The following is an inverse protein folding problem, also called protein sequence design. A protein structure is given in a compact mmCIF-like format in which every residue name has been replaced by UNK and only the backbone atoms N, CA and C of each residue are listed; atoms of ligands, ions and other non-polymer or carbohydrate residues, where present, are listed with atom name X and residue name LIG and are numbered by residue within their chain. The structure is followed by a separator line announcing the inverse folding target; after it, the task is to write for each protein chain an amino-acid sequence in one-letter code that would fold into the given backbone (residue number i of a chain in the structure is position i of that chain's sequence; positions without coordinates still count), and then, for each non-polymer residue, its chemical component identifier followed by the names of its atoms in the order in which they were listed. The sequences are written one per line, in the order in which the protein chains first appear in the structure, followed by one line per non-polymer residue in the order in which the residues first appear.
data_IF_995134910480
#
_entry.id   IF_995134910480
#
_cell.length_a   1.000
_cell.length_b   1.000
_cell.length_c   1.000
_cell.angle_alpha   90.00
_cell.angle_beta   90.00
_cell.angle_gamma   90.00
#
_symmetry.space_group_name_H-M   'P 1'
#
loop_
_entity.id
_entity.type
_entity.pdbx_description
1 polymer ?
#
# COMPACT_ATOMS: atom_id res chain seq x y z
N UNK A 1 -2.14 -50.35 -45.47
CA UNK A 1 -1.52 -49.37 -46.01
C UNK A 1 -2.30 -48.05 -44.98
N UNK A 2 -0.50 -48.01 -44.25
CA UNK A 2 -0.54 -46.74 -42.92
C UNK A 2 -1.16 -45.54 -43.38
N UNK A 3 -1.62 -44.92 -42.09
CA UNK A 3 -1.61 -42.99 -41.66
C UNK A 3 -1.96 -42.95 -41.01
N UNK A 4 -1.60 -42.77 -39.76
CA UNK A 4 -1.49 -42.32 -38.03
C UNK A 4 -1.52 -40.67 -38.92
N UNK A 5 -2.59 -39.65 -38.55
CA UNK A 5 -2.66 -38.52 -38.65
C UNK A 5 -2.82 -38.29 -37.59
N UNK A 6 -1.40 -37.35 -36.51
CA UNK A 6 -1.19 -36.97 -35.57
C UNK A 6 -1.69 -35.65 -35.54
N UNK A 7 -3.14 -34.89 -34.81
CA UNK A 7 -2.92 -34.03 -34.32
C UNK A 7 -3.09 -32.85 -33.30
N UNK A 8 -1.91 -32.62 -33.05
CA UNK A 8 -1.99 -31.53 -31.97
C UNK A 8 -2.92 -31.51 -30.81
N UNK A 9 -2.10 -31.80 -29.45
CA UNK A 9 -3.02 -30.82 -28.27
C UNK A 9 -2.27 -29.38 -28.30
N UNK A 10 -2.96 -28.87 -28.30
CA UNK A 10 -3.28 -27.42 -27.58
C UNK A 10 -3.97 -26.76 -26.59
N UNK A 11 -3.12 -27.46 -25.47
CA UNK A 11 -3.53 -27.39 -24.05
C UNK A 11 -3.11 -25.89 -23.60
N UNK A 12 -4.22 -24.85 -24.00
CA UNK A 12 -4.59 -23.63 -23.84
C UNK A 12 -3.65 -23.53 -21.50
N UNK A 13 -3.11 -23.35 -21.14
CA UNK A 13 -2.56 -23.11 -20.11
C UNK A 13 -3.65 -21.39 -19.70
N UNK A 14 -4.57 -21.33 -19.33
CA UNK A 14 -5.13 -20.15 -18.84
C UNK A 14 -4.20 -19.64 -17.87
N UNK A 15 -4.05 -18.43 -17.87
CA UNK A 15 -2.90 -17.55 -16.87
C UNK A 15 -3.76 -17.33 -15.91
N UNK A 16 -3.54 -18.45 -14.29
CA UNK A 16 -3.77 -17.99 -12.97
C UNK A 16 -3.39 -16.53 -12.87
N UNK A 17 -4.40 -15.26 -13.25
CA UNK A 17 -3.59 -14.04 -12.52
C UNK A 17 -4.25 -14.17 -11.13
N UNK A 18 -3.45 -14.16 -10.35
CA UNK A 18 -3.36 -14.11 -8.80
C UNK A 18 -4.16 -12.88 -7.98
N UNK A 19 -5.22 -13.18 -7.78
CA UNK A 19 -6.16 -12.06 -7.69
C UNK A 19 -5.61 -12.28 -5.62
N UNK A 20 -4.72 -11.27 -5.41
CA UNK A 20 -4.43 -11.50 -3.94
C UNK A 20 -6.10 -11.02 -3.15
N UNK A 21 -6.60 -11.83 -2.41
CA UNK A 21 -7.64 -11.52 -1.37
C UNK A 21 -7.44 -10.63 -0.59
N UNK A 22 -7.97 -9.52 -0.17
CA UNK A 22 -7.23 -8.35 0.75
C UNK A 22 -8.92 -9.05 1.43
N UNK A 23 -8.77 -9.16 3.10
CA UNK A 23 -9.21 -9.33 3.90
C UNK A 23 -10.37 -7.88 3.70
N UNK A 24 -11.93 -8.35 3.48
CA UNK A 24 -12.90 -7.41 3.26
C UNK A 24 -13.15 -6.31 4.43
N UNK A 25 -12.48 -5.32 4.60
CA UNK A 25 -12.92 -3.62 4.89
C UNK A 25 -13.46 -3.11 4.04
N UNK A 26 -14.82 -3.34 3.99
CA UNK A 26 -15.35 -2.41 3.35
C UNK A 26 -15.17 -1.09 3.05
N UNK A 27 -14.78 -0.21 4.47
CA UNK A 27 -13.95 1.39 4.21
C UNK A 27 -13.04 1.20 3.19
N UNK A 28 -11.72 0.24 3.66
CA UNK A 28 -10.78 0.39 2.63
C UNK A 28 -11.12 0.05 0.92
N UNK A 29 -12.14 -0.95 0.83
CA UNK A 29 -12.50 -1.06 -0.55
C UNK A 29 -13.03 -0.09 -0.82
N UNK A 30 -14.14 0.68 -0.68
CA UNK A 30 -14.78 2.26 -0.97
C UNK A 30 -13.27 2.91 -1.59
N UNK A 31 -12.61 3.09 -0.68
CA UNK A 31 -11.49 4.17 -0.66
C UNK A 31 -10.51 3.62 -1.94
N UNK A 32 -10.89 2.94 -2.39
CA UNK A 32 -9.49 2.06 -3.20
C UNK A 32 -10.00 2.28 -4.38
N UNK A 33 -11.42 1.99 -4.75
CA UNK A 33 -12.42 2.55 -5.70
C UNK A 33 -12.86 3.73 -6.36
N UNK A 34 -13.03 4.96 -4.96
CA UNK A 34 -12.92 6.22 -5.12
C UNK A 34 -11.37 6.51 -5.92
N UNK A 35 -10.07 6.14 -5.08
CA UNK A 35 -9.22 6.57 -6.15
C UNK A 35 -8.88 6.04 -7.46
N UNK A 36 -9.44 4.43 -7.71
CA UNK A 36 -9.55 4.47 -8.97
C UNK A 36 -10.87 4.94 -9.77
N UNK A 37 -11.66 5.98 -9.87
CA UNK A 37 -12.79 6.81 -10.10
C UNK A 37 -12.10 8.34 -10.17
N UNK A 38 -11.21 8.65 -9.21
CA UNK A 38 -10.12 9.94 -9.41
C UNK A 38 -9.09 9.58 -10.38
N UNK A 39 -8.74 8.57 -11.33
CA UNK A 39 -7.96 8.22 -12.48
C UNK A 39 -6.66 7.64 -11.75
N UNK A 40 -6.47 7.03 -10.89
CA UNK A 40 -5.73 5.77 -10.16
C UNK A 40 -5.91 4.50 -11.17
N UNK A 41 -4.67 3.97 -11.27
CA UNK A 41 -4.86 2.40 -12.43
C UNK A 41 -4.76 1.29 -11.15
N UNK A 42 -4.72 -0.24 -11.50
CA UNK A 42 -4.34 -0.82 -10.71
C UNK A 42 -3.37 -0.87 -9.39
N UNK A 43 -3.39 -0.87 -8.41
CA UNK A 43 -2.48 -0.61 -7.38
C UNK A 43 -1.71 -1.99 -7.16
N UNK A 44 -0.39 -1.21 -6.56
CA UNK A 44 0.74 -2.44 -7.02
C UNK A 44 1.12 -2.42 -5.25
N UNK A 45 0.89 -3.96 -4.20
CA UNK A 45 1.83 -3.44 -2.79
C UNK A 45 3.23 -3.26 -3.07
N UNK A 46 3.63 -4.24 -4.07
CA UNK A 46 5.15 -3.88 -4.29
C UNK A 46 5.99 -2.05 -4.94
N UNK A 47 5.35 -1.79 -5.46
CA UNK A 47 5.21 -0.07 -5.49
C UNK A 47 5.52 0.14 -4.14
N UNK A 48 3.87 -0.04 -3.07
CA UNK A 48 3.90 0.59 -1.98
C UNK A 48 4.60 0.45 -1.09
N UNK A 49 5.17 -0.82 -1.15
CA UNK A 49 6.79 -1.39 -0.36
C UNK A 49 8.21 -0.71 -0.48
N UNK A 50 8.04 -0.25 -2.01
CA UNK A 50 9.35 0.61 -2.02
C UNK A 50 9.34 1.46 -1.82
N UNK A 51 8.00 2.46 -2.19
CA UNK A 51 7.79 3.65 -1.75
C UNK A 51 7.88 4.22 -0.25
N UNK A 52 7.45 2.73 0.97
CA UNK A 52 7.25 3.09 2.01
C UNK A 52 9.37 3.29 2.84
N UNK A 53 10.19 3.10 1.61
CA UNK A 53 11.42 3.44 2.18
C UNK A 53 12.18 3.89 1.44
N UNK A 54 11.37 4.93 0.78
CA UNK A 54 12.06 5.85 -0.08
C UNK A 54 12.34 6.98 0.38
N UNK A 55 13.50 7.96 0.06
CA UNK A 55 14.19 8.60 1.51
C UNK A 55 14.37 10.23 0.45
N UNK A 56 13.16 11.10 1.29
CA UNK A 56 12.82 12.67 0.53
C UNK A 56 14.23 13.23 1.39
N UNK A 57 14.58 14.39 1.00
CA UNK A 57 15.64 15.57 1.68
C UNK A 57 14.19 16.54 2.10
N UNK A 58 14.44 17.31 3.62
CA UNK A 58 13.38 18.09 3.82
C UNK A 58 14.67 19.42 4.91
N UNK A 59 13.77 20.47 4.73
CA UNK A 59 15.04 21.85 5.43
C UNK A 59 14.86 21.43 6.92
N UNK A 60 14.19 20.48 7.72
CA UNK A 60 13.70 20.48 8.86
C UNK A 60 14.10 19.24 9.23
N UNK A 61 14.18 18.83 10.53
CA UNK A 61 15.37 18.04 11.26
C UNK A 61 14.14 16.90 11.32
N UNK A 62 14.08 15.40 11.08
CA UNK A 62 15.02 15.03 10.58
C UNK A 62 15.49 15.39 9.02
N UNK A 63 16.59 15.34 8.56
CA UNK A 63 16.76 16.38 7.26
C UNK A 63 16.71 15.35 5.83
N UNK A 64 16.70 14.33 6.22
CA UNK A 64 16.43 13.03 5.43
C UNK A 64 15.18 12.51 6.00
N UNK A 65 13.91 11.88 5.20
CA UNK A 65 12.50 11.36 5.59
C UNK A 65 12.68 10.50 4.38
N UNK A 66 11.48 9.12 5.60
CA UNK A 66 10.80 8.46 4.91
C UNK A 66 9.94 7.61 5.58
N UNK A 67 8.82 6.95 5.18
CA UNK A 67 7.79 6.32 6.10
C UNK A 67 8.40 5.71 7.33
N UNK A 68 9.33 4.96 7.08
CA UNK A 68 10.11 4.21 8.38
C UNK A 68 10.33 5.10 9.21
N UNK A 69 10.72 6.70 8.95
CA UNK A 69 11.56 7.35 10.24
C UNK A 69 10.22 7.36 11.35
N UNK A 70 9.20 6.96 11.25
CA UNK A 70 8.50 7.00 12.50
C UNK A 70 7.53 5.74 12.23
N UNK A 71 7.29 4.95 11.49
CA UNK A 71 6.72 3.75 11.28
C UNK A 71 7.65 2.44 11.29
N UNK A 72 9.07 2.30 11.43
CA UNK A 72 9.58 1.51 11.23
C UNK A 72 9.56 0.49 10.01
N UNK A 73 10.01 -0.44 9.81
CA UNK A 73 9.92 -1.59 8.81
C UNK A 73 8.94 -2.51 8.95
N UNK A 74 8.96 -3.06 10.24
CA UNK A 74 8.07 -3.92 10.96
C UNK A 74 6.50 -3.49 11.36
N UNK A 75 5.58 -3.74 10.62
CA UNK A 75 4.33 -2.41 10.52
C UNK A 75 3.48 -3.38 11.72
N UNK A 76 4.30 -4.58 12.06
CA UNK A 76 3.40 -5.23 13.47
C UNK A 76 3.49 -4.91 14.65
N UNK A 77 4.63 -3.77 14.32
CA UNK A 77 5.19 -3.33 15.84
C UNK A 77 4.71 -1.53 15.91
N UNK A 78 4.59 -1.18 17.21
CA UNK A 78 4.59 0.17 17.57
C UNK A 78 5.70 1.33 16.74
N UNK A 79 5.17 1.75 15.93
CA UNK A 79 6.27 2.84 15.81
C UNK A 79 6.11 4.32 16.61
N UNK A 80 6.95 5.56 16.46
CA UNK A 80 6.95 6.70 17.86
C UNK A 80 7.35 8.05 16.21
N UNK A 81 6.22 9.25 16.47
CA UNK A 81 6.61 9.89 15.65
C UNK A 81 8.17 10.94 16.36
N UNK A 82 8.63 10.91 15.08
CA UNK A 82 9.91 11.49 14.75
C UNK A 82 10.19 12.89 15.30
N UNK A 83 10.04 13.83 15.84
CA UNK A 83 9.69 15.15 16.52
C UNK A 83 9.18 14.88 18.54
N UNK A 84 8.23 13.75 18.17
CA UNK A 84 7.72 14.27 19.65
C UNK A 84 7.82 13.09 20.62
N UNK A 85 8.30 11.94 19.91
CA UNK A 85 8.22 10.56 20.94
C UNK A 85 6.41 9.78 20.99
N UNK A 86 5.85 10.37 20.28
CA UNK A 86 4.55 9.99 20.74
C UNK A 86 3.90 8.67 20.09
N UNK A 87 4.64 7.18 20.76
CA UNK A 87 3.58 6.25 20.47
C UNK A 87 2.62 6.04 19.26
N UNK A 88 2.89 5.47 17.98
CA UNK A 88 2.37 5.03 17.01
C UNK A 88 1.69 3.59 16.79
N UNK A 89 0.56 3.43 17.61
CA UNK A 89 0.26 2.10 17.35
C UNK A 89 0.82 1.32 16.26
N UNK A 90 0.52 -0.10 15.63
CA UNK A 90 0.69 -1.11 15.29
C UNK A 90 -0.07 -0.12 13.49
N UNK A 91 0.40 -0.24 12.50
CA UNK A 91 -0.31 -0.21 11.21
C UNK A 91 -0.32 -1.40 10.27
N UNK A 92 0.00 -2.42 10.41
CA UNK A 92 -0.50 -3.77 10.35
C UNK A 92 -1.77 -4.08 10.84
N UNK A 93 -2.84 -4.15 10.01
CA UNK A 93 -3.94 -4.38 10.54
C UNK A 93 -4.21 -6.33 11.13
N UNK A 94 -3.39 -7.04 11.19
CA UNK A 94 -2.99 -8.30 11.85
C UNK A 94 -2.69 -7.89 13.20
N UNK A 95 -1.73 -6.76 13.27
CA UNK A 95 -1.46 -6.63 14.85
C UNK A 95 -2.60 -5.28 15.36
N UNK A 96 -3.52 -4.62 14.35
CA UNK A 96 -4.08 -3.70 14.73
C UNK A 96 -5.24 -3.59 13.80
N UNK A 97 -6.26 -4.57 13.92
CA UNK A 97 -7.95 -4.23 13.27
C UNK A 97 -8.16 -3.19 12.87
N UNK A 98 -8.31 -2.36 13.95
CA UNK A 98 -8.83 -0.46 13.85
C UNK A 98 -8.13 -0.07 12.26
N UNK A 99 -7.35 -0.46 11.83
CA UNK A 99 -6.77 0.11 11.09
C UNK A 99 -7.48 0.39 9.44
N UNK A 100 -7.27 1.66 9.07
CA UNK A 100 -8.19 1.48 7.43
C UNK A 100 -9.60 1.40 7.50
N UNK A 101 -9.95 1.43 8.90
CA UNK A 101 -11.76 1.17 9.24
C UNK A 101 -12.60 3.03 8.80
N UNK A 102 -11.46 3.95 9.04
CA UNK A 102 -12.04 5.11 8.81
C UNK A 102 -11.62 6.07 7.34
N UNK A 103 -12.30 6.42 6.88
CA UNK A 103 -11.89 7.55 5.83
C UNK A 103 -11.24 8.46 5.88
N UNK A 104 -11.85 9.13 6.77
CA UNK A 104 -11.89 10.74 7.00
C UNK A 104 -10.41 10.53 7.88
N UNK A 105 -10.20 9.66 8.75
CA UNK A 105 -8.33 9.11 9.48
C UNK A 105 -7.53 8.67 8.10
N UNK A 106 -7.91 8.00 7.64
CA UNK A 106 -7.16 7.54 6.42
C UNK A 106 -6.58 8.83 5.80
N UNK A 107 -7.44 9.45 5.20
CA UNK A 107 -7.18 10.87 4.11
C UNK A 107 -6.53 11.53 5.32
N UNK A 108 -7.02 12.30 6.08
CA UNK A 108 -6.20 12.72 7.42
C UNK A 108 -4.65 12.57 7.46
N UNK A 109 -4.57 11.53 7.02
CA UNK A 109 -2.87 11.10 7.49
C UNK A 109 -2.33 10.92 6.28
N UNK A 110 -2.60 10.32 5.28
CA UNK A 110 -2.02 10.59 4.25
C UNK A 110 -1.81 12.36 3.70
N UNK A 111 -2.71 13.01 3.75
CA UNK A 111 -2.46 14.86 4.03
C UNK A 111 -1.40 14.89 4.85
N UNK A 112 -1.43 14.63 5.92
CA UNK A 112 0.02 14.88 6.76
C UNK A 112 1.14 14.48 6.45
N UNK A 113 1.56 12.98 6.33
CA UNK A 113 1.86 12.23 6.29
C UNK A 113 2.80 12.27 5.07
N UNK A 114 2.27 12.45 4.27
CA UNK A 114 2.76 12.68 2.63
C UNK A 114 3.53 14.23 2.45
N UNK A 115 2.90 15.36 3.15
CA UNK A 115 3.43 16.45 3.24
C UNK A 115 4.83 16.35 3.93
N UNK A 116 4.55 16.11 5.13
CA UNK A 116 5.67 15.76 5.62
C UNK A 116 7.23 14.98 5.77
N UNK A 117 6.67 14.18 4.74
CA UNK A 117 7.91 13.38 4.56
C UNK A 117 8.71 13.42 3.07
N UNK A 118 7.57 13.53 2.20
CA UNK A 118 7.76 13.82 0.77
C UNK A 118 7.85 15.52 0.10
N UNK A 119 7.13 16.16 1.05
CA UNK A 119 7.36 17.61 0.31
C UNK A 119 5.78 17.85 -0.02
N UNK A 120 4.83 17.52 -0.35
CA UNK A 120 3.66 17.26 -1.30
C UNK A 120 2.64 16.32 -1.25
N UNK A 121 1.21 16.55 -1.18
CA UNK A 121 0.81 15.24 -1.58
C UNK A 121 0.89 14.03 -2.16
N UNK A 122 0.60 12.60 -1.87
CA UNK A 122 1.04 11.75 -2.70
C UNK A 122 -0.62 11.88 -3.45
N UNK A 123 -0.02 11.70 -5.07
CA UNK A 123 -0.97 10.99 -5.69
C UNK A 123 -2.43 10.17 -5.40
N UNK A 124 -3.80 9.98 -5.85
CA UNK A 124 -4.17 8.60 -5.91
C UNK A 124 -3.47 7.28 -5.90
N UNK A 125 -2.42 7.39 -7.21
CA UNK A 125 -2.25 6.10 -7.34
C UNK A 125 -1.56 5.56 -6.07
N UNK A 126 -0.38 6.92 -5.57
CA UNK A 126 0.28 6.76 -4.40
C UNK A 126 -0.14 5.85 -3.18
N UNK A 127 -0.84 6.50 -2.85
CA UNK A 127 -2.65 6.25 -1.65
C UNK A 127 -2.85 5.33 -1.82
N UNK A 128 -3.18 4.53 -2.82
CA UNK A 128 -3.67 3.01 -3.10
C UNK A 128 -2.61 1.75 -3.46
N UNK A 129 -1.38 2.90 -3.68
CA UNK A 129 -0.32 1.22 -3.49
C UNK A 129 0.30 1.38 -2.31
N UNK A 130 0.07 2.56 -1.43
CA UNK A 130 0.62 2.25 -0.11
C UNK A 130 -0.76 1.44 0.95
N UNK A 131 -1.97 1.56 0.75
CA UNK A 131 -3.38 1.12 1.52
C UNK A 131 -2.64 -0.18 1.08
N UNK A 132 -2.75 -0.64 -0.63
CA UNK A 132 -2.27 -2.26 -0.88
C UNK A 132 -1.28 -2.97 -0.37
N UNK A 133 0.02 -2.73 -0.56
CA UNK A 133 1.25 -2.42 0.89
C UNK A 133 0.47 -2.95 2.48
N UNK A 134 0.20 -2.03 3.07
CA UNK A 134 -0.44 -1.85 4.46
C UNK A 134 -0.83 -2.71 4.72
N UNK A 135 -2.32 -2.93 3.54
CA UNK A 135 -3.13 -4.23 4.05
C UNK A 135 -2.69 -5.34 3.88
N UNK A 136 -1.70 -5.86 3.34
CA UNK A 136 -1.39 -6.80 3.08
C UNK A 136 -0.41 -7.27 4.35
N UNK A 137 -0.03 -6.89 5.58
CA UNK A 137 0.74 -6.91 6.44
C UNK A 137 0.16 -7.45 7.86
#
# INVERSE_FOLDING_TARGET
MRNLKLLLLCAAIVGCAAVAVYADNSVLSKVLERYQAEGAASFSAENGEKMWTQKFNSDEEPLIRSCTTCHGTDLSKQGSHAKTGKIIEALAPSANPERFTDEEKIEKWFNRNCKWTLGRECTVQEKGDFLSFLSSK
#
